data_IF_366120542127
#
_entry.id   IF_366120542127
#
_cell.length_a   1.000
_cell.length_b   1.000
_cell.length_c   1.000
_cell.angle_alpha   90.00
_cell.angle_beta   90.00
_cell.angle_gamma   90.00
#
_symmetry.space_group_name_H-M   'P 1'
#
loop_
_entity.id
_entity.type
_entity.pdbx_description
1 polymer ?
#
# COMPACT_ATOMS: atom_id res chain seq x y z
N UNK A 1 18.24 14.70 -6.23
CA UNK A 1 17.27 13.81 -5.32
C UNK A 1 17.48 13.62 -3.83
N UNK A 2 16.52 14.17 -3.14
CA UNK A 2 16.47 14.70 -2.13
C UNK A 2 17.37 13.44 -0.34
N UNK A 3 18.40 13.54 -0.12
CA UNK A 3 18.80 12.54 0.60
C UNK A 3 17.53 11.75 1.35
N UNK A 4 16.88 12.14 2.01
CA UNK A 4 15.94 11.51 2.65
C UNK A 4 14.58 10.73 2.03
N UNK A 5 14.15 11.04 0.47
CA UNK A 5 13.79 10.27 -0.12
C UNK A 5 14.55 9.03 -0.92
N UNK A 6 15.94 9.03 -0.50
CA UNK A 6 16.72 7.60 -1.07
C UNK A 6 16.95 6.85 -0.04
N UNK A 7 16.42 7.51 1.16
CA UNK A 7 16.72 6.59 2.38
C UNK A 7 15.47 6.09 2.62
N UNK A 8 14.56 6.31 2.25
CA UNK A 8 13.06 6.08 2.20
C UNK A 8 12.90 4.78 1.40
N UNK A 9 13.61 5.22 -0.09
CA UNK A 9 13.06 4.23 -1.25
C UNK A 9 14.11 2.52 -0.73
N UNK A 10 15.75 2.54 0.08
CA UNK A 10 16.47 1.92 0.47
C UNK A 10 15.44 0.69 1.44
N UNK A 11 14.82 1.92 2.11
CA UNK A 11 14.40 1.26 3.61
C UNK A 11 13.13 0.02 2.99
N UNK A 12 12.36 0.47 2.18
CA UNK A 12 11.17 0.41 1.77
C UNK A 12 11.09 -0.78 0.83
N UNK A 13 12.26 -0.72 -0.11
CA UNK A 13 13.04 -2.09 -0.84
C UNK A 13 13.42 -3.34 0.15
N UNK A 14 14.25 -2.46 1.62
CA UNK A 14 15.13 -3.73 2.76
C UNK A 14 13.37 -4.30 3.33
N UNK A 15 13.23 -3.36 3.41
CA UNK A 15 11.41 -4.33 4.54
C UNK A 15 10.95 -5.01 3.60
N UNK A 16 10.54 -4.96 1.94
CA UNK A 16 9.67 -5.80 0.99
C UNK A 16 10.49 -7.06 0.50
N UNK A 17 11.83 -6.98 1.05
CA UNK A 17 12.78 -8.29 0.36
C UNK A 17 12.76 -8.98 2.35
N UNK A 18 12.97 -8.55 3.33
CA UNK A 18 13.16 -9.54 4.59
C UNK A 18 11.15 -9.78 4.54
N UNK A 19 10.30 -9.09 4.08
CA UNK A 19 9.03 -9.15 4.22
C UNK A 19 8.87 -10.27 3.38
N UNK A 20 9.11 -11.16 2.43
CA UNK A 20 8.93 -11.39 0.85
C UNK A 20 7.55 -10.58 0.48
N UNK A 21 7.58 -9.68 0.44
CA UNK A 21 5.96 -9.09 0.39
C UNK A 21 5.94 -8.08 -0.83
N UNK A 22 4.99 -8.57 -2.05
CA UNK A 22 4.67 -7.83 -3.19
C UNK A 22 4.54 -6.49 -3.19
N UNK A 23 4.94 -5.39 -3.67
CA UNK A 23 4.76 -4.24 -3.74
C UNK A 23 3.68 -3.33 -5.16
N UNK A 24 3.08 -2.84 -4.67
CA UNK A 24 2.04 -2.56 -5.70
C UNK A 24 2.36 -0.86 -5.75
N UNK A 25 2.44 -0.15 -6.57
CA UNK A 25 2.60 1.21 -6.95
C UNK A 25 1.43 1.50 -7.24
N UNK A 26 0.63 2.01 -6.10
CA UNK A 26 -1.38 1.70 -6.63
C UNK A 26 -1.15 3.92 -7.33
N UNK A 27 -1.61 4.36 -8.62
CA UNK A 27 -1.34 5.64 -8.67
C UNK A 27 -0.37 6.80 -8.25
N UNK A 28 1.02 6.16 -8.41
CA UNK A 28 2.04 6.80 -8.30
C UNK A 28 2.09 8.11 -8.63
N UNK A 29 2.69 9.20 -7.38
CA UNK A 29 2.60 10.91 -8.39
C UNK A 29 3.95 10.59 -8.50
N UNK A 30 4.88 9.22 -7.71
CA UNK A 30 6.69 9.79 -7.90
C UNK A 30 6.83 8.17 -8.03
N UNK A 31 8.58 7.65 -8.06
CA UNK A 31 9.09 6.43 -7.97
C UNK A 31 8.93 5.99 -6.19
N UNK A 32 8.40 5.05 -6.55
CA UNK A 32 8.01 4.48 -4.91
C UNK A 32 8.46 3.41 -4.65
N UNK A 33 8.87 2.51 -5.76
CA UNK A 33 9.31 1.44 -5.55
C UNK A 33 10.53 1.08 -6.92
N UNK A 34 11.54 -0.04 -7.07
CA UNK A 34 12.33 -0.06 -8.39
C UNK A 34 11.31 -1.00 -9.30
N UNK A 35 11.08 -0.53 -10.19
CA UNK A 35 9.85 -0.98 -11.53
C UNK A 35 10.44 -2.52 -11.85
N UNK A 36 12.21 -2.65 -11.95
CA UNK A 36 12.75 -3.67 -12.34
C UNK A 36 12.82 -5.00 -11.35
N UNK A 37 12.34 -4.72 -10.06
CA UNK A 37 12.25 -5.45 -8.85
C UNK A 37 11.79 -6.42 -8.92
N UNK A 38 11.77 -7.56 -8.58
CA UNK A 38 10.78 -8.74 -8.57
C UNK A 38 9.74 -8.90 -7.89
N UNK A 39 9.89 -8.38 -6.64
CA UNK A 39 8.72 -7.54 -5.61
C UNK A 39 7.87 -6.65 -6.32
N UNK A 40 8.22 -6.30 -7.39
CA UNK A 40 7.59 -4.71 -7.69
C UNK A 40 6.22 -5.84 -8.77
N UNK A 41 4.51 -5.60 -7.75
CA UNK A 41 3.49 -6.32 -8.49
C UNK A 41 2.85 -5.65 -9.24
N UNK A 42 3.04 -4.27 -9.50
CA UNK A 42 2.31 -3.83 -11.09
C UNK A 42 2.05 -2.32 -9.99
N UNK A 43 0.26 -1.70 -10.67
CA UNK A 43 0.20 -0.21 -10.65
C UNK A 43 -1.43 -0.79 -10.18
N UNK A 44 -1.81 -1.75 -9.87
CA UNK A 44 -3.40 -1.83 -9.62
C UNK A 44 -3.22 -2.71 -8.73
N UNK A 45 -3.85 -2.70 -7.60
CA UNK A 45 -4.03 -3.49 -6.55
C UNK A 45 -4.73 -4.56 -6.67
N UNK A 46 -6.01 -5.00 -7.21
CA UNK A 46 -7.31 -6.02 -7.37
C UNK A 46 -6.61 -7.46 -7.86
N UNK A 47 -5.25 -7.24 -8.80
CA UNK A 47 -4.94 -9.32 -8.75
C UNK A 47 -3.67 -9.40 -7.65
N UNK A 48 -3.37 -8.26 -6.74
CA UNK A 48 -2.89 -8.53 -5.24
C UNK A 48 -3.62 -8.80 -3.89
N UNK A 49 -4.68 -8.21 -4.02
CA UNK A 49 -5.86 -7.92 -3.12
C UNK A 49 -6.54 -9.62 -2.73
N UNK A 50 -6.76 -10.23 -3.71
CA UNK A 50 -7.70 -11.63 -3.73
C UNK A 50 -6.61 -12.58 -3.56
N UNK A 51 -4.75 -12.53 -3.64
CA UNK A 51 -4.09 -13.54 -2.99
C UNK A 51 -3.28 -12.56 -1.57
N UNK A 52 -3.90 -11.68 -0.70
CA UNK A 52 -3.07 -11.42 0.28
C UNK A 52 -3.30 -11.87 1.28
N UNK A 53 -2.18 -12.42 2.05
CA UNK A 53 -2.97 -12.86 3.57
C UNK A 53 -2.66 -11.38 4.66
N UNK A 54 -2.67 -10.05 4.02
CA UNK A 54 -2.11 -9.04 4.68
C UNK A 54 -2.06 -7.99 3.49
N UNK A 55 -2.44 -6.99 4.21
CA UNK A 55 -2.54 -5.64 3.04
C UNK A 55 -1.69 -4.81 4.37
N UNK A 56 -0.68 -4.58 3.75
CA UNK A 56 0.08 -3.12 4.21
C UNK A 56 -0.53 -1.85 3.47
N UNK A 57 -1.15 -0.76 4.21
CA UNK A 57 -1.32 0.61 3.40
C UNK A 57 -0.16 1.11 3.74
N UNK A 58 0.73 1.99 3.07
CA UNK A 58 1.95 3.32 3.21
C UNK A 58 1.85 4.35 2.59
N UNK A 59 1.36 5.31 3.23
CA UNK A 59 0.84 6.89 2.68
C UNK A 59 -0.19 6.57 1.33
N UNK A 60 -1.08 6.20 2.01
CA UNK A 60 -1.98 5.82 1.33
C UNK A 60 -3.82 6.47 1.63
N UNK A 61 -4.15 7.55 0.63
CA UNK A 61 -4.83 8.09 0.49
C UNK A 61 -6.13 6.91 0.24
N UNK A 62 -6.15 6.67 -0.84
CA UNK A 62 -7.55 5.24 -1.23
C UNK A 62 -6.73 4.34 -1.32
N UNK A 63 -6.99 3.55 -0.53
CA UNK A 63 -6.44 2.19 -0.79
C UNK A 63 -6.82 1.37 -1.40
N UNK A 64 -8.15 1.13 -2.03
CA UNK A 64 -8.84 0.53 -3.19
C UNK A 64 -9.96 1.18 -3.14
N UNK A 65 -10.52 1.18 -4.79
CA UNK A 65 -11.42 1.40 -5.22
C UNK A 65 -12.27 0.40 -4.93
N UNK A 66 -13.66 -0.49 -3.41
CA UNK A 66 -14.06 -1.19 -4.29
C UNK A 66 -15.09 -1.64 -5.42
N UNK A 67 -14.54 -2.61 -6.37
CA UNK A 67 -14.89 -2.68 -7.63
C UNK A 67 -15.76 -3.72 -7.19
N UNK A 68 -17.25 -3.94 -7.30
CA UNK A 68 -18.18 -5.37 -7.50
C UNK A 68 -17.34 -6.67 -8.06
N UNK A 69 -16.46 -6.67 -8.99
CA UNK A 69 -15.39 -7.61 -9.20
C UNK A 69 -14.89 -7.93 -8.95
N UNK A 70 -14.24 -7.33 -8.20
CA UNK A 70 -12.91 -7.56 -6.81
C UNK A 70 -12.61 -8.19 -5.77
N UNK A 71 -12.79 -9.15 -5.59
CA UNK A 71 -13.13 -10.03 -4.50
C UNK A 71 -12.13 -10.13 -3.55
N UNK A 72 -12.39 -9.57 -2.42
CA UNK A 72 -11.61 -9.36 -1.27
C UNK A 72 -12.70 -10.09 -0.18
N UNK A 73 -11.51 -10.62 0.58
CA UNK A 73 -11.56 -11.69 1.68
C UNK A 73 -11.76 -10.22 2.84
N UNK A 74 -12.82 -10.83 3.78
CA UNK A 74 -12.78 -9.31 4.80
C UNK A 74 -12.15 -10.07 5.97
N UNK A 75 -11.68 -11.56 5.85
CA UNK A 75 -10.87 -11.96 7.21
C UNK A 75 -9.12 -11.44 7.18
N UNK A 76 -9.14 -10.86 5.29
CA UNK A 76 -7.65 -10.58 5.66
C UNK A 76 -7.20 -9.00 6.21
N UNK A 77 -6.27 -9.49 7.24
CA UNK A 77 -5.53 -7.73 8.31
C UNK A 77 -5.74 -6.95 6.89
N UNK A 78 -5.78 -5.59 7.23
CA UNK A 78 -5.71 -4.60 6.69
C UNK A 78 -4.56 -3.61 7.76
N UNK A 79 -3.91 -3.17 7.65
CA UNK A 79 -2.54 -2.15 8.63
C UNK A 79 -2.42 -1.40 7.64
N UNK A 80 -2.57 -0.03 8.41
CA UNK A 80 -2.71 1.82 7.74
C UNK A 80 -1.46 2.04 8.25
N UNK A 81 -0.24 2.34 7.23
CA UNK A 81 1.22 3.05 8.09
C UNK A 81 0.50 4.35 7.66
N UNK A 82 0.12 5.69 8.24
CA UNK A 82 0.49 6.89 7.64
C UNK A 82 0.78 7.93 8.90
N UNK A 83 1.40 8.90 8.69
CA UNK A 83 1.19 10.05 9.11
C UNK A 83 -0.54 10.61 9.81
N UNK A 84 -1.18 10.60 8.97
CA UNK A 84 -2.58 10.94 9.46
C UNK A 84 -3.26 9.52 9.77
N UNK A 85 -3.65 8.45 10.19
CA UNK A 85 -4.09 7.16 9.73
C UNK A 85 -5.55 7.70 10.45
N UNK A 86 -6.72 8.12 10.60
CA UNK A 86 -7.65 8.72 10.96
C UNK A 86 -8.01 9.62 10.02
N UNK A 87 -7.10 10.08 8.94
CA UNK A 87 -7.47 10.88 8.03
C UNK A 87 -8.95 11.91 8.48
N UNK A 88 -8.70 12.24 9.87
CA UNK A 88 -9.72 13.06 10.21
C UNK A 88 -10.17 14.58 9.07
N UNK A 89 -9.67 14.81 8.58
CA UNK A 89 -9.73 16.47 7.69
C UNK A 89 -10.23 16.29 6.27
N UNK A 90 -10.05 14.65 6.14
CA UNK A 90 -10.65 13.71 4.88
C UNK A 90 -12.03 13.39 5.31
N UNK A 91 -13.17 14.31 4.54
CA UNK A 91 -14.89 14.29 5.03
C UNK A 91 -15.14 12.61 4.73
N UNK A 92 -14.88 12.21 3.74
CA UNK A 92 -15.09 10.64 2.89
C UNK A 92 -14.54 9.87 3.65
N UNK A 93 -13.48 9.86 4.87
CA UNK A 93 -12.90 8.55 5.36
C UNK A 93 -13.87 8.24 5.92
N UNK A 94 -14.77 6.96 5.48
CA UNK A 94 -15.24 5.67 6.06
C UNK A 94 -15.29 4.53 6.38
N UNK A 95 -13.38 4.44 6.73
CA UNK A 95 -12.86 3.09 7.11
C UNK A 95 -12.66 3.24 8.60
N UNK A 96 -13.19 2.42 9.36
CA UNK A 96 -12.91 1.89 10.84
C UNK A 96 -11.22 1.91 11.04
N UNK A 97 -10.81 2.39 11.95
CA UNK A 97 -9.38 2.90 12.91
C UNK A 97 -9.87 1.74 14.16
N UNK A 98 -8.92 1.32 14.37
CA UNK A 98 -8.84 0.98 15.92
C UNK A 98 -8.47 1.85 16.92
N UNK A 99 -9.19 2.17 17.63
CA UNK A 99 -8.69 3.04 19.18
C UNK A 99 -7.83 2.50 19.90
#
# INVERSE_FOLDING_TARGET
MDARLALGLCLLVAFAERAGAGVVEQSPAALCFPREHPLHAGFRPEPAVDRADLLLLVDTDVPWTPSDDTPFDPDVPVVHIDVDPEKRDYPLWDFRVDD
#
